data_IF_632801339487
#
_entry.id   IF_632801339487
#
_cell.length_a   1.000
_cell.length_b   1.000
_cell.length_c   1.000
_cell.angle_alpha   90.00
_cell.angle_beta   90.00
_cell.angle_gamma   90.00
#
_symmetry.space_group_name_H-M   'P 1'
#
loop_
_entity.id
_entity.type
_entity.pdbx_description
1 polymer ?
#
# COMPACT_ATOMS: atom_id res chain seq x y z
N UNK A 1 6.79 0.78 6.41
CA UNK A 1 6.08 2.44 5.63
C UNK A 1 4.86 1.96 6.67
N UNK A 2 4.77 3.64 6.97
CA UNK A 2 3.69 4.06 7.60
C UNK A 2 2.39 4.83 7.40
N UNK A 3 1.24 4.12 7.19
CA UNK A 3 -0.07 5.67 6.90
C UNK A 3 -0.64 5.95 7.98
N UNK A 4 -1.41 7.07 7.53
CA UNK A 4 -1.92 7.50 8.54
C UNK A 4 -3.87 7.86 7.64
N UNK A 5 -4.77 7.41 8.20
CA UNK A 5 -6.06 8.45 7.68
C UNK A 5 -6.23 9.95 8.34
N UNK A 6 -5.79 10.81 7.64
CA UNK A 6 -5.68 12.07 7.24
C UNK A 6 -7.31 12.51 6.90
N UNK A 7 -8.03 12.27 6.93
CA UNK A 7 -9.65 11.92 6.31
C UNK A 7 -10.63 12.09 7.51
N UNK A 8 -11.65 12.80 8.06
CA UNK A 8 -12.29 12.97 8.87
C UNK A 8 -13.55 11.69 8.93
N UNK A 9 -13.41 10.68 8.05
CA UNK A 9 -14.12 9.62 7.50
C UNK A 9 -13.42 7.66 7.94
N UNK A 10 -14.08 6.91 8.56
CA UNK A 10 -13.20 5.61 8.46
C UNK A 10 -12.95 5.32 7.20
N UNK A 11 -11.62 4.64 7.22
CA UNK A 11 -10.94 3.80 6.07
C UNK A 11 -10.96 2.56 5.96
N UNK A 12 -11.99 1.71 4.92
CA UNK A 12 -11.90 0.26 4.96
C UNK A 12 -11.03 0.01 3.40
N UNK A 13 -9.52 -1.05 4.52
CA UNK A 13 -8.63 -1.01 3.35
C UNK A 13 -8.44 -2.02 2.54
N UNK A 14 -9.49 -3.05 2.83
CA UNK A 14 -9.28 -4.13 1.72
C UNK A 14 -9.92 -3.90 0.13
N UNK A 15 -9.14 -4.69 -0.55
CA UNK A 15 -8.23 -3.93 -2.00
C UNK A 15 -7.70 -3.10 -1.84
N UNK A 16 -7.26 -2.36 -0.82
CA UNK A 16 -6.42 -0.94 -1.17
C UNK A 16 -4.88 -1.85 -1.44
N UNK A 17 -4.04 -1.10 -2.80
CA UNK A 17 -2.92 -1.57 -2.98
C UNK A 17 -2.11 -0.66 -3.26
N UNK A 18 -1.02 -1.08 -2.69
CA UNK A 18 0.25 -0.23 -2.77
C UNK A 18 1.07 -1.02 -3.70
N UNK A 19 1.39 -0.14 -4.81
CA UNK A 19 2.39 0.24 -5.96
C UNK A 19 3.24 1.21 -5.62
N UNK A 20 4.67 0.20 -5.66
CA UNK A 20 6.10 1.00 -5.55
C UNK A 20 6.08 0.83 -7.39
N UNK A 21 6.81 2.73 -7.52
CA UNK A 21 6.76 2.98 -8.69
C UNK A 21 8.78 3.05 -8.35
N UNK A 22 9.59 2.48 -9.74
CA UNK A 22 10.89 3.37 -9.75
C UNK A 22 11.97 2.17 -10.58
N UNK A 23 13.40 2.27 -10.51
CA UNK A 23 13.84 1.45 -11.26
C UNK A 23 13.92 2.23 -13.53
N UNK A 24 14.62 1.81 -13.78
CA UNK A 24 15.20 2.45 -14.71
C UNK A 24 13.95 3.12 -15.97
N UNK A 25 13.20 1.96 -15.87
CA UNK A 25 11.77 1.87 -16.84
C UNK A 25 11.02 2.62 -16.17
N UNK A 26 10.58 3.23 -15.12
CA UNK A 26 9.58 3.66 -14.23
C UNK A 26 7.89 3.14 -13.45
N UNK A 27 8.78 1.57 -13.74
CA UNK A 27 7.72 0.30 -13.88
C UNK A 27 7.15 0.25 -12.78
N UNK A 28 5.67 0.76 -12.43
CA UNK A 28 4.90 0.13 -11.20
C UNK A 28 5.10 -1.25 -11.13
N UNK A 29 5.57 -1.85 -9.90
CA UNK A 29 5.30 -3.03 -9.27
C UNK A 29 4.41 -2.92 -8.11
N UNK A 30 3.43 -3.89 -8.15
CA UNK A 30 2.37 -4.65 -6.49
C UNK A 30 3.19 -4.90 -5.40
N UNK A 31 3.49 -4.06 -4.51
CA UNK A 31 3.90 -4.23 -3.35
C UNK A 31 3.32 -5.40 -2.58
N UNK A 32 2.13 -4.31 -2.14
CA UNK A 32 1.41 -4.95 -1.36
C UNK A 32 -0.41 -5.13 -1.45
N UNK A 33 -0.97 -5.81 -1.50
CA UNK A 33 -2.67 -5.91 -1.14
C UNK A 33 -2.94 -5.46 0.19
N UNK A 34 -3.95 -5.14 0.50
CA UNK A 34 -4.44 -5.12 2.12
C UNK A 34 -5.89 -6.16 1.66
N UNK A 35 -5.70 -7.23 2.16
CA UNK A 35 -7.11 -8.31 2.43
C UNK A 35 -7.82 -8.68 3.21
N UNK A 36 -7.67 -8.00 4.86
CA UNK A 36 -8.33 -7.90 6.13
C UNK A 36 -9.19 -7.09 5.48
N UNK A 37 -10.59 -7.35 6.10
CA UNK A 37 -11.48 -5.63 6.41
C UNK A 37 -11.02 -5.05 7.62
N UNK A 38 -9.80 -4.26 7.42
CA UNK A 38 -9.21 -3.38 8.90
C UNK A 38 -10.14 -1.87 8.59
N UNK A 39 -10.73 -1.93 9.24
CA UNK A 39 -11.35 -0.40 9.43
C UNK A 39 -10.12 0.66 10.58
N UNK A 40 -9.90 2.00 9.43
CA UNK A 40 -8.78 2.43 9.99
C UNK A 40 -9.55 3.92 10.36
N UNK A 41 -9.54 4.11 11.73
CA UNK A 41 -10.59 5.40 11.96
C UNK A 41 -9.49 6.48 11.83
N UNK A 42 -10.49 7.88 11.46
CA UNK A 42 -9.72 9.30 11.84
C UNK A 42 -8.48 9.34 12.49
N UNK A 43 -7.41 9.84 11.93
CA UNK A 43 -5.99 9.65 12.67
C UNK A 43 -5.75 8.66 12.88
N UNK A 44 -6.03 7.14 12.78
CA UNK A 44 -5.45 6.11 12.82
C UNK A 44 -4.65 5.62 11.83
N UNK A 45 -3.33 4.69 12.37
CA UNK A 45 -2.54 4.22 11.56
C UNK A 45 -2.43 2.78 10.78
N UNK A 46 -1.73 2.68 9.88
CA UNK A 46 -1.27 1.51 9.84
C UNK A 46 -0.02 1.52 9.36
N UNK A 47 0.75 0.22 9.70
CA UNK A 47 2.27 0.22 10.24
C UNK A 47 2.37 -1.29 8.90
N UNK A 48 2.99 -1.17 7.54
CA UNK A 48 2.84 -2.25 6.76
C UNK A 48 4.63 -2.57 6.95
N UNK A 49 5.26 -3.68 7.16
CA UNK A 49 6.39 -4.33 7.48
C UNK A 49 6.82 -4.95 6.63
N UNK A 50 7.97 -5.19 5.88
CA UNK A 50 8.54 -6.15 4.73
C UNK A 50 9.04 -7.18 5.95
N UNK A 51 8.25 -8.30 6.01
CA UNK A 51 8.04 -8.92 6.97
C UNK A 51 7.41 -10.24 6.46
N UNK A 52 7.37 -11.32 6.81
CA UNK A 52 5.77 -12.24 6.98
C UNK A 52 5.25 -12.60 8.25
N UNK A 53 4.42 -12.53 8.48
CA UNK A 53 3.56 -12.22 9.70
C UNK A 53 1.88 -12.17 9.72
N UNK A 54 0.73 -12.19 10.30
CA UNK A 54 -0.53 -12.25 10.92
C UNK A 54 -1.15 -10.74 10.89
N UNK A 55 -1.65 -9.96 10.26
CA UNK A 55 -2.22 -8.84 10.48
C UNK A 55 -2.63 -9.13 12.05
N UNK A 56 -2.63 -7.59 12.66
CA UNK A 56 -3.30 -7.47 13.98
C UNK A 56 -3.66 -6.04 14.53
N UNK A 57 -4.63 -5.58 15.16
CA UNK A 57 -4.97 -4.40 15.56
C UNK A 57 -4.31 -4.14 16.55
N UNK A 58 -3.41 -2.94 16.93
CA UNK A 58 -2.98 -2.84 18.10
C UNK A 58 -2.90 -1.43 18.46
N UNK A 59 -2.46 -0.44 19.73
CA UNK A 59 -2.20 0.48 19.77
C UNK A 59 -0.60 1.10 19.80
N UNK A 60 -1.18 2.55 20.12
CA UNK A 60 0.61 3.02 19.89
C UNK A 60 0.34 3.36 21.89
N UNK A 61 1.55 3.88 22.21
CA UNK A 61 1.74 4.16 23.72
C UNK A 61 0.40 5.42 23.84
N UNK A 62 -0.18 6.47 22.97
CA UNK A 62 -0.76 7.45 23.31
C UNK A 62 -1.87 7.17 23.26
N UNK A 63 -2.24 5.88 22.60
CA UNK A 63 -3.47 5.36 22.64
C UNK A 63 -4.33 5.30 20.97
N UNK A 64 -3.35 5.88 20.10
CA UNK A 64 -4.15 5.89 18.66
C UNK A 64 -3.57 4.09 17.95
N UNK A 65 -5.09 4.10 17.57
CA UNK A 65 -5.14 2.70 17.00
C UNK A 65 -4.52 2.75 15.71
N UNK A 66 -3.35 1.74 15.88
CA UNK A 66 -2.96 1.17 14.54
C UNK A 66 -2.85 -0.27 13.57
N UNK A 67 -3.59 -0.19 12.56
CA UNK A 67 -3.51 -1.78 12.08
C UNK A 67 -1.70 -2.17 11.76
N UNK A 68 -1.53 -3.49 12.48
CA UNK A 68 -0.25 -3.67 11.75
C UNK A 68 -0.30 -4.62 10.34
N UNK A 69 0.26 -4.83 9.75
CA UNK A 69 0.50 -5.60 8.20
C UNK A 69 1.58 -5.78 7.44
N UNK A 70 1.56 -7.14 6.70
CA UNK A 70 2.79 -7.22 6.48
C UNK A 70 2.82 -7.89 4.75
N UNK A 71 3.93 -7.18 4.30
CA UNK A 71 4.19 -7.40 2.73
C UNK A 71 4.64 -8.54 2.12
N UNK A 72 4.80 -10.27 3.03
CA UNK A 72 4.68 -10.99 2.93
C UNK A 72 6.28 -10.95 1.67
N UNK A 73 7.06 -10.01 2.34
CA UNK A 73 8.27 -10.34 1.33
C UNK A 73 9.76 -10.17 2.73
N UNK A 74 10.42 -10.51 1.77
CA UNK A 74 11.71 -10.58 2.08
C UNK A 74 12.74 -9.37 1.76
N UNK A 75 12.32 -8.91 0.50
CA UNK A 75 12.89 -8.31 -0.49
C UNK A 75 12.13 -6.56 0.31
N UNK A 76 13.15 -5.51 0.64
CA UNK A 76 12.89 -4.39 0.80
C UNK A 76 12.49 -3.32 -0.15
N UNK A 77 11.57 -2.21 0.01
CA UNK A 77 11.46 -1.20 -0.69
C UNK A 77 12.93 -0.65 -1.42
N UNK A 78 13.86 -0.59 -0.76
CA UNK A 78 15.08 0.15 -1.06
C UNK A 78 16.12 -1.01 -1.80
N UNK A 79 15.66 -2.13 -1.96
CA UNK A 79 16.26 -3.16 -3.28
C UNK A 79 15.87 -3.03 -4.20
N UNK A 80 14.78 -2.24 -4.22
CA UNK A 80 14.26 -2.81 -5.57
C UNK A 80 13.84 -1.43 -5.90
N UNK A 81 15.16 -0.09 -5.73
CA UNK A 81 15.41 1.01 -6.47
C UNK A 81 13.87 1.82 -6.21
N UNK A 82 12.90 1.96 -5.33
CA UNK A 82 11.55 2.60 -5.14
C UNK A 82 11.93 4.24 -4.96
N UNK A 83 11.68 5.19 -6.35
CA UNK A 83 11.36 6.41 -5.99
C UNK A 83 10.43 7.07 -5.10
N UNK A 84 9.52 6.07 -5.50
CA UNK A 84 7.71 6.79 -5.06
C UNK A 84 6.60 5.38 -5.10
N UNK A 85 5.77 5.80 -3.87
CA UNK A 85 4.87 4.74 -3.64
C UNK A 85 3.77 5.37 -4.05
N UNK A 86 2.45 4.62 -4.30
CA UNK A 86 0.79 4.98 -4.73
C UNK A 86 0.22 3.93 -3.77
N UNK A 87 -0.52 4.40 -3.59
CA UNK A 87 -2.28 3.92 -2.36
C UNK A 87 -2.73 4.03 -3.69
N UNK A 88 -3.54 2.78 -4.18
CA UNK A 88 -4.87 2.62 -4.99
C UNK A 88 -6.10 2.36 -3.92
N UNK A 89 -7.14 2.78 -4.26
CA UNK A 89 -8.11 2.63 -3.66
C UNK A 89 -8.89 1.94 -4.54
N UNK A 90 -9.48 0.93 -4.45
CA UNK A 90 -10.29 -0.12 -5.31
C UNK A 90 -11.64 0.39 -5.97
N UNK A 91 -12.42 1.55 -5.16
CA UNK A 91 -13.42 2.80 -5.14
C UNK A 91 -13.01 3.68 -6.42
N UNK A 92 -11.57 3.79 -7.05
CA UNK A 92 -11.86 4.89 -7.71
C UNK A 92 -11.27 4.37 -9.01
N UNK A 93 -12.18 4.80 -10.14
CA UNK A 93 -10.97 4.03 -11.37
C UNK A 93 -9.87 4.83 -12.18
N UNK A 94 -9.32 3.88 -12.22
CA UNK A 94 -7.73 4.14 -12.68
C UNK A 94 -8.02 4.35 -13.96
N UNK A 95 -7.49 5.54 -14.75
CA UNK A 95 -7.33 5.48 -16.27
C UNK A 95 -6.25 4.12 -16.90
N UNK A 96 -6.44 2.92 -16.91
CA UNK A 96 -5.02 2.17 -18.16
C UNK A 96 -5.10 3.17 -19.42
N UNK A 97 -3.58 3.80 -18.85
CA UNK A 97 -2.84 4.14 -20.26
C UNK A 97 -2.49 3.04 -21.08
N UNK A 98 -3.18 2.12 -22.25
CA UNK A 98 -2.70 1.73 -22.87
C UNK A 98 -1.37 1.84 -23.60
N UNK A 99 -0.13 1.05 -23.12
CA UNK A 99 1.12 1.18 -23.56
C UNK A 99 0.77 0.73 -25.15
N UNK A 100 0.99 1.88 -25.97
CA UNK A 100 0.96 2.38 -27.43
C UNK A 100 1.44 1.07 -28.02
N UNK A 101 0.67 0.02 -29.12
CA UNK A 101 1.02 -0.54 -29.11
C UNK A 101 2.43 -1.08 -29.68
N UNK A 102 2.93 -1.82 -29.65
CA UNK A 102 4.63 -2.24 -30.29
C UNK A 102 4.35 -2.42 -31.44
N UNK A 103 4.20 -2.01 -32.81
CA UNK A 103 4.69 -2.38 -33.90
C UNK A 103 5.52 -3.59 -34.16
N UNK A 104 5.15 -4.96 -34.53
CA UNK A 104 5.77 -5.72 -35.09
C UNK A 104 6.27 -5.49 -36.46
N UNK A 105 7.62 -4.83 -37.37
CA UNK A 105 7.64 -5.09 -38.43
C UNK A 105 8.91 -6.14 -38.59
#
# INVERSE_FOLDING_TARGET
>A
MLLQNQGALKVYLAGYTILAVGGEAGTGRVWHVFREEAVIPPRGYVLLRTAVGVPCAARTRDGHEVFLDYACSEETLNSWGVDSLRVLNPQTPYALKSASRFSVH
#
